data_IF_215509800683
#
_entry.id   IF_215509800683
#
_cell.length_a   1.000
_cell.length_b   1.000
_cell.length_c   1.000
_cell.angle_alpha   90.00
_cell.angle_beta   90.00
_cell.angle_gamma   90.00
#
_symmetry.space_group_name_H-M   'P 1'
#
loop_
_entity.id
_entity.type
_entity.pdbx_description
1 polymer ?
#
# COMPACT_ATOMS: atom_id res chain seq x y z
N UNK A 1 -8.49 0.60 12.22
CA UNK A 1 -7.96 -0.46 12.00
C UNK A 1 -6.96 -0.94 12.51
N UNK A 2 -6.42 -2.19 12.37
CA UNK A 2 -5.49 -2.83 12.79
C UNK A 2 -3.84 -2.74 12.10
N UNK A 3 -4.22 -1.98 10.74
CA UNK A 3 -3.47 -1.59 9.68
C UNK A 3 -2.94 -0.16 9.80
N UNK A 4 -3.84 0.88 10.43
CA UNK A 4 -3.16 1.90 10.42
C UNK A 4 -2.98 2.02 11.68
N UNK A 5 -3.21 1.58 12.58
CA UNK A 5 -2.70 1.60 14.16
C UNK A 5 -0.69 0.82 13.88
N UNK A 6 -0.82 -0.28 13.19
CA UNK A 6 0.53 -0.16 13.51
C UNK A 6 1.01 0.72 12.38
N UNK A 7 0.80 1.23 11.63
CA UNK A 7 1.58 2.05 10.60
C UNK A 7 1.77 3.44 11.60
N UNK A 8 0.88 4.26 12.41
CA UNK A 8 1.06 5.14 12.99
C UNK A 8 2.10 4.76 14.48
N UNK A 9 1.80 3.50 15.03
CA UNK A 9 2.68 3.18 16.17
C UNK A 9 4.13 3.13 15.60
N UNK A 10 4.27 2.34 14.78
CA UNK A 10 5.27 1.79 14.18
C UNK A 10 6.57 3.24 13.66
N UNK A 11 5.89 4.19 12.65
CA UNK A 11 6.20 5.39 12.38
C UNK A 11 7.23 6.26 13.65
N UNK A 12 6.17 5.93 14.79
CA UNK A 12 6.44 6.67 16.11
C UNK A 12 7.61 6.45 16.97
N UNK A 13 7.46 4.86 16.86
CA UNK A 13 8.23 3.95 17.46
C UNK A 13 9.62 3.49 17.72
N UNK A 14 9.55 3.19 15.96
CA UNK A 14 10.87 2.77 15.30
C UNK A 14 11.32 3.83 14.94
N UNK A 15 11.98 4.86 15.02
CA UNK A 15 12.94 5.85 15.85
C UNK A 15 13.08 5.90 16.53
N UNK A 16 12.31 4.92 17.74
CA UNK A 16 13.79 4.85 18.79
C UNK A 16 13.91 3.47 19.25
N UNK A 17 13.64 2.30 18.57
CA UNK A 17 13.59 0.53 18.76
C UNK A 17 13.82 0.40 17.40
N UNK A 18 14.99 -0.91 17.57
CA UNK A 18 14.99 -1.36 16.13
C UNK A 18 14.28 -2.66 16.31
N UNK A 19 13.99 -3.31 17.15
CA UNK A 19 12.99 -4.11 17.26
C UNK A 19 11.64 -3.68 16.61
N UNK A 20 11.37 -2.76 17.02
CA UNK A 20 9.87 -2.19 16.50
C UNK A 20 9.83 -1.91 14.94
N UNK A 21 11.02 -1.10 14.68
CA UNK A 21 11.30 -0.99 13.56
C UNK A 21 11.35 -2.51 12.72
N UNK A 22 11.80 -3.34 13.13
CA UNK A 22 11.88 -4.68 12.10
C UNK A 22 10.08 -5.63 12.31
N UNK A 23 9.74 -5.50 13.35
CA UNK A 23 8.08 -5.65 12.92
C UNK A 23 7.62 -4.90 12.04
N UNK A 24 7.73 -3.61 12.38
CA UNK A 24 6.77 -2.99 11.40
C UNK A 24 7.44 -3.08 9.69
N UNK A 25 8.57 -3.61 9.60
CA UNK A 25 9.02 -3.66 8.23
C UNK A 25 8.60 -5.12 7.83
N UNK A 26 8.43 -6.15 8.96
CA UNK A 26 7.64 -7.51 8.56
C UNK A 26 6.31 -7.14 7.83
N UNK A 27 5.19 -6.19 8.77
CA UNK A 27 4.10 -6.18 8.17
C UNK A 27 3.95 -5.49 6.86
N UNK A 28 4.90 -4.99 6.37
CA UNK A 28 5.17 -4.38 5.23
C UNK A 28 4.93 -4.84 4.12
N UNK A 29 6.18 -5.72 4.36
CA UNK A 29 6.72 -6.85 3.65
C UNK A 29 5.34 -8.28 3.25
N UNK A 30 4.68 -8.51 4.40
CA UNK A 30 3.52 -9.44 4.13
C UNK A 30 2.59 -8.79 3.45
N UNK A 31 2.17 -7.35 3.42
CA UNK A 31 0.81 -6.89 2.87
C UNK A 31 1.77 -6.66 1.53
N UNK A 32 2.65 -6.72 1.21
CA UNK A 32 3.18 -6.42 -0.46
C UNK A 32 3.09 -7.85 -0.88
N UNK A 33 3.57 -8.61 -0.08
CA UNK A 33 3.44 -10.36 -1.11
C UNK A 33 1.95 -10.27 -1.52
N UNK A 34 0.61 -9.82 -0.15
CA UNK A 34 -0.98 -10.16 -0.61
C UNK A 34 -1.18 -9.10 -1.94
N UNK A 35 -0.58 -8.01 -2.01
CA UNK A 35 -0.56 -7.24 -3.13
C UNK A 35 -0.16 -7.92 -4.48
N UNK A 36 0.98 -8.50 -4.26
CA UNK A 36 1.39 -9.13 -5.57
C UNK A 36 0.79 -9.66 -6.39
N UNK A 37 0.04 -11.11 -4.99
CA UNK A 37 -0.59 -12.48 -5.74
C UNK A 37 -1.75 -11.55 -6.12
N UNK A 38 -2.81 -10.84 -5.77
CA UNK A 38 -3.88 -10.35 -6.18
C UNK A 38 -3.55 -9.43 -7.63
N UNK A 39 -2.11 -8.77 -7.59
CA UNK A 39 -1.79 -7.85 -9.03
C UNK A 39 -1.58 -9.27 -10.28
N UNK A 40 -1.22 -10.45 -9.78
CA UNK A 40 -0.94 -11.45 -10.16
C UNK A 40 -2.18 -12.13 -11.53
N UNK A 41 -2.75 -12.16 -10.34
CA UNK A 41 -4.51 -12.95 -10.44
C UNK A 41 -4.95 -12.33 -12.06
N UNK A 42 -4.98 -10.76 -11.21
CA UNK A 42 -5.73 -9.93 -12.42
C UNK A 42 -5.07 -9.52 -13.46
N UNK A 43 -4.14 -9.99 -13.43
CA UNK A 43 -2.74 -9.87 -14.95
C UNK A 43 -3.46 -11.36 -15.91
N UNK A 44 -3.27 -12.22 -14.82
CA UNK A 44 -3.22 -13.85 -15.23
C UNK A 44 -4.74 -13.65 -15.87
N UNK A 45 -5.80 -12.82 -15.44
CA UNK A 45 -7.34 -12.82 -16.15
C UNK A 45 -7.31 -11.99 -16.94
N UNK A 46 -6.35 -11.03 -17.32
CA UNK A 46 -6.60 -10.05 -18.82
C UNK A 46 -7.42 -8.44 -18.15
N UNK A 47 -7.76 -8.38 -16.54
CA UNK A 47 -7.90 -7.50 -15.82
C UNK A 47 -7.47 -6.54 -15.96
N UNK A 48 -5.70 -6.53 -15.15
CA UNK A 48 -4.66 -5.84 -15.34
C UNK A 48 -3.73 -6.17 -16.70
N UNK A 49 -3.02 -4.96 -16.49
CA UNK A 49 -1.90 -5.17 -17.92
C UNK A 49 -0.90 -5.91 -17.94
N UNK A 50 -0.51 -6.42 -19.32
CA UNK A 50 0.26 -8.06 -19.00
C UNK A 50 1.69 -7.17 -18.78
N UNK A 51 1.84 -5.77 -19.34
CA UNK A 51 3.09 -5.21 -19.30
C UNK A 51 3.72 -4.36 -17.75
N UNK A 52 2.46 -4.95 -16.85
CA UNK A 52 3.18 -4.70 -15.36
C UNK A 52 4.47 -5.49 -14.77
N UNK A 53 4.89 -4.75 -14.02
CA UNK A 53 6.22 -5.36 -13.62
C UNK A 53 5.88 -5.87 -12.06
N UNK A 54 4.84 -6.69 -11.97
CA UNK A 54 4.37 -7.42 -10.69
C UNK A 54 4.75 -6.68 -9.46
N UNK A 55 6.38 -6.90 -9.36
CA UNK A 55 7.76 -6.73 -7.92
C UNK A 55 7.14 -5.43 -7.77
N UNK A 56 8.05 -4.62 -8.90
CA UNK A 56 7.60 -3.59 -8.67
C UNK A 56 6.50 -2.41 -8.63
N UNK A 57 5.04 -3.30 -9.22
CA UNK A 57 3.94 -2.38 -9.28
C UNK A 57 3.27 -2.52 -7.67
N UNK A 58 3.69 -3.93 -6.81
CA UNK A 58 3.45 -4.13 -5.52
C UNK A 58 3.67 -3.58 -4.43
N UNK A 59 4.94 -3.32 -5.02
CA UNK A 59 5.65 -1.83 -3.82
C UNK A 59 5.06 -0.74 -4.03
N UNK A 60 4.77 -0.44 -5.47
CA UNK A 60 4.10 1.12 -5.30
C UNK A 60 3.09 0.86 -5.03
N UNK A 61 2.28 0.36 -5.18
CA UNK A 61 0.30 0.12 -4.30
C UNK A 61 0.78 0.23 -2.87
N UNK A 62 1.66 -1.37 -2.68
CA UNK A 62 1.44 -0.92 -1.12
C UNK A 62 1.84 0.66 -0.30
N UNK A 63 2.96 1.48 -0.66
CA UNK A 63 3.45 2.36 -0.57
C UNK A 63 2.37 3.52 -0.89
N UNK A 64 1.23 3.76 -1.70
CA UNK A 64 0.23 4.21 -2.04
C UNK A 64 -0.59 3.87 -0.81
N UNK A 65 -1.37 2.96 -0.53
CA UNK A 65 -2.29 2.36 0.32
C UNK A 65 -2.00 3.20 2.13
N UNK A 66 -0.21 2.84 2.25
CA UNK A 66 0.12 3.16 3.39
C UNK A 66 -0.23 4.72 3.82
N UNK A 67 0.49 5.23 2.46
CA UNK A 67 0.03 6.82 2.42
C UNK A 67 -1.65 7.50 2.08
N UNK A 68 -2.46 6.83 1.74
CA UNK A 68 -4.01 6.66 1.85
C UNK A 68 -4.28 6.43 3.61
N UNK A 69 -3.98 5.40 4.11
CA UNK A 69 -4.47 5.39 5.34
C UNK A 69 -3.94 6.18 6.67
N UNK A 70 -2.81 6.46 6.39
CA UNK A 70 -2.60 8.03 7.37
C UNK A 70 -3.54 9.46 7.15
N UNK A 71 -3.14 9.54 5.64
CA UNK A 71 -4.21 10.64 5.35
C UNK A 71 -5.70 10.65 5.65
N UNK A 72 -6.03 9.15 5.51
CA UNK A 72 -7.75 9.38 6.11
C UNK A 72 -7.86 9.62 7.24
N UNK A 73 -6.63 10.09 8.88
CA UNK A 73 -6.52 10.47 10.01
C UNK A 73 -6.98 11.96 9.89
N UNK A 74 -6.70 12.31 9.17
CA UNK A 74 -5.95 13.65 9.07
C UNK A 74 -6.80 14.86 8.03
N UNK A 75 -6.82 14.39 6.88
CA UNK A 75 -8.04 14.80 5.89
C UNK A 75 -9.20 14.39 5.57
N UNK A 76 -10.37 15.67 5.93
CA UNK A 76 -11.36 15.73 5.96
C UNK A 76 -11.55 15.93 4.38
N UNK A 77 -11.10 15.70 3.41
CA UNK A 77 -11.64 15.70 1.81
C UNK A 77 -11.43 14.21 1.13
N UNK A 78 -13.13 13.88 0.87
CA UNK A 78 -13.48 12.88 0.32
C UNK A 78 -12.91 13.01 -1.33
N UNK A 79 -13.05 14.36 -1.86
CA UNK A 79 -12.80 13.89 -3.47
C UNK A 79 -11.00 13.97 -3.58
N UNK A 80 -10.54 14.41 -2.80
CA UNK A 80 -9.05 14.57 -2.73
C UNK A 80 -8.85 13.31 -2.72
N UNK A 81 -9.18 12.27 -1.59
CA UNK A 81 -8.85 10.87 -1.23
C UNK A 81 -9.19 10.36 -2.52
N UNK A 82 -10.19 10.49 -2.84
CA UNK A 82 -10.63 9.41 -4.45
C UNK A 82 -9.90 10.01 -5.56
N UNK A 83 -9.36 10.93 -5.49
CA UNK A 83 -8.81 10.84 -7.04
C UNK A 83 -7.24 10.69 -6.54
N UNK A 84 -6.88 10.60 -5.49
CA UNK A 84 -5.15 9.59 -5.18
C UNK A 84 -5.59 8.56 -5.37
N UNK A 85 -6.70 7.58 -5.41
CA UNK A 85 -7.34 6.53 -5.20
C UNK A 85 -7.52 6.38 -6.36
N UNK A 86 -8.29 6.91 -7.64
CA UNK A 86 -8.10 6.57 -9.00
C UNK A 86 -6.90 6.78 -9.55
N UNK A 87 -6.05 7.52 -9.32
CA UNK A 87 -4.64 7.82 -10.05
C UNK A 87 -3.81 6.62 -9.62
N UNK A 88 -3.95 6.09 -8.54
CA UNK A 88 -2.96 4.99 -8.16
C UNK A 88 -3.54 3.84 -8.50
N UNK A 89 -4.78 3.46 -8.90
CA UNK A 89 -5.50 2.26 -9.52
C UNK A 89 -5.13 2.63 -10.87
N UNK A 90 -5.41 3.42 -11.75
CA UNK A 90 -5.28 4.00 -13.19
C UNK A 90 -3.73 3.04 -13.73
N UNK A 91 -2.75 3.19 -12.47
CA UNK A 91 -1.78 2.39 -13.65
C UNK A 91 -1.92 0.97 -13.70
N UNK A 92 -2.59 -0.07 -13.23
CA UNK A 92 -2.83 -1.58 -13.47
C UNK A 92 -3.45 -1.86 -14.74
N UNK A 93 -3.36 -0.74 -15.51
CA UNK A 93 -5.06 -1.34 -16.60
C UNK A 93 -4.48 -0.20 -18.03
N UNK A 94 -3.09 0.90 -17.75
CA UNK A 94 -2.39 1.06 -18.89
C UNK A 94 -1.67 0.49 -19.64
#
# INVERSE_FOLDING_TARGET
SNGCLIVNTGVELSLHDEHIAKIVQYNFIETEKVIYHILKQGQCSGEFSSELDLRVTSQFINNALIGIRVQLKTIDNKEKLKSIIDTTLSILTN
#
